data_IF_352860998466
#
_entry.id   IF_352860998466
#
_cell.length_a   1.000
_cell.length_b   1.000
_cell.length_c   1.000
_cell.angle_alpha   90.00
_cell.angle_beta   90.00
_cell.angle_gamma   90.00
#
_symmetry.space_group_name_H-M   'P 1'
#
loop_
_entity.id
_entity.type
_entity.pdbx_description
1 polymer ?
#
# COMPACT_ATOMS: atom_id res chain seq x y z
N UNK A 1 34.89 -15.67 87.17
CA UNK A 1 33.89 -15.00 86.40
C UNK A 1 34.06 -14.73 84.53
N UNK A 2 33.20 -14.77 84.17
CA UNK A 2 32.86 -15.57 82.66
C UNK A 2 32.42 -14.47 82.28
N UNK A 3 33.29 -13.69 81.06
CA UNK A 3 33.03 -12.39 80.59
C UNK A 3 32.12 -12.87 79.09
N UNK A 4 31.11 -12.80 78.82
CA UNK A 4 30.63 -13.20 77.36
C UNK A 4 30.79 -11.85 76.20
N UNK A 5 31.25 -12.16 75.14
CA UNK A 5 31.64 -11.27 74.34
C UNK A 5 30.33 -11.48 73.68
N UNK A 6 29.39 -10.15 73.04
CA UNK A 6 28.12 -10.47 71.90
C UNK A 6 29.26 -9.76 70.58
N UNK A 7 29.17 -10.45 69.17
CA UNK A 7 29.39 -9.95 68.44
C UNK A 7 28.29 -9.91 67.52
N UNK A 8 28.09 -8.43 67.39
CA UNK A 8 26.76 -7.83 66.52
C UNK A 8 27.00 -7.83 65.18
N UNK A 9 26.30 -8.93 64.24
CA UNK A 9 26.05 -9.22 63.63
C UNK A 9 25.41 -8.06 62.14
N UNK A 10 26.21 -7.00 61.39
CA UNK A 10 25.62 -6.27 60.46
C UNK A 10 25.03 -6.44 59.49
N UNK A 11 23.67 -6.87 59.04
CA UNK A 11 23.07 -6.87 57.78
C UNK A 11 23.10 -6.02 57.27
N UNK A 12 23.78 -5.96 55.94
CA UNK A 12 24.09 -5.00 55.35
C UNK A 12 23.25 -5.60 53.84
N UNK A 13 22.09 -4.41 54.26
CA UNK A 13 21.30 -4.55 52.95
C UNK A 13 21.47 -3.95 51.71
N UNK A 14 21.84 -4.84 50.99
CA UNK A 14 21.81 -4.44 49.64
C UNK A 14 20.81 -3.94 48.96
N UNK A 15 20.34 -2.88 48.23
CA UNK A 15 19.15 -2.58 47.40
C UNK A 15 20.11 -2.51 46.25
N UNK A 16 19.42 -3.72 45.27
CA UNK A 16 19.56 -3.83 44.22
C UNK A 16 18.47 -3.15 43.17
N UNK A 17 18.99 -1.75 42.98
CA UNK A 17 17.96 -0.80 42.15
C UNK A 17 17.90 -2.01 40.70
N UNK A 18 16.88 -2.40 40.54
CA UNK A 18 16.85 -3.17 39.07
C UNK A 18 16.18 -1.85 38.57
N UNK A 19 17.70 -0.85 37.92
CA UNK A 19 17.43 -0.23 36.71
C UNK A 19 16.78 -0.88 35.37
N UNK A 20 15.24 -1.22 35.78
CA UNK A 20 14.35 -1.26 34.09
C UNK A 20 15.13 -0.40 33.36
N UNK A 21 15.88 -1.12 31.88
CA UNK A 21 15.82 -0.01 30.90
C UNK A 21 14.79 0.35 30.65
N UNK A 22 14.56 1.78 30.57
CA UNK A 22 14.01 2.75 29.80
C UNK A 22 14.03 2.43 28.65
N UNK A 23 12.95 1.64 27.31
CA UNK A 23 13.10 1.80 26.04
C UNK A 23 12.54 2.68 25.43
N UNK A 24 13.85 3.74 24.93
CA UNK A 24 13.12 4.61 23.93
C UNK A 24 11.96 4.78 23.19
N UNK A 25 10.79 5.27 23.35
CA UNK A 25 9.79 4.85 22.12
C UNK A 25 10.30 5.37 20.94
N UNK A 26 10.00 4.17 20.30
CA UNK A 26 9.93 4.08 18.81
C UNK A 26 9.65 6.12 17.98
N UNK A 27 10.12 6.62 17.35
CA UNK A 27 10.08 7.39 16.48
C UNK A 27 8.88 7.13 15.36
N UNK A 28 7.73 7.60 15.12
CA UNK A 28 6.71 7.44 14.21
C UNK A 28 6.63 8.72 13.48
N UNK A 29 6.42 8.91 11.95
CA UNK A 29 5.82 10.02 11.25
C UNK A 29 4.66 9.80 10.61
N UNK A 30 4.19 10.25 10.76
CA UNK A 30 2.74 10.26 10.15
C UNK A 30 2.59 11.40 9.19
N UNK A 31 2.40 11.12 7.80
CA UNK A 31 2.43 11.59 6.60
C UNK A 31 0.64 11.47 5.73
N UNK A 32 0.25 12.78 6.06
CA UNK A 32 -1.08 12.84 5.64
C UNK A 32 -1.17 13.42 4.07
N UNK A 33 -2.06 12.56 3.60
CA UNK A 33 -2.13 12.55 2.16
C UNK A 33 -3.74 13.45 2.31
N UNK A 34 -4.42 13.25 2.82
CA UNK A 34 -6.30 13.81 3.00
C UNK A 34 -7.24 12.59 2.92
N UNK A 35 -8.35 11.96 2.34
CA UNK A 35 -9.57 11.12 1.94
C UNK A 35 -9.64 11.50 2.92
N UNK A 36 -11.03 10.03 3.46
CA UNK A 36 -11.82 10.16 4.09
C UNK A 36 -11.76 10.35 5.53
N UNK A 37 -10.47 10.17 6.09
CA UNK A 37 -9.69 9.52 7.26
C UNK A 37 -9.43 11.40 7.67
N UNK A 38 -9.69 12.08 6.92
CA UNK A 38 -9.03 13.40 7.18
C UNK A 38 -10.58 14.12 6.50
N UNK A 39 -11.79 13.57 6.56
CA UNK A 39 -13.34 14.38 5.89
C UNK A 39 -13.77 14.53 7.27
N UNK A 40 -14.64 15.31 7.46
CA UNK A 40 -15.95 15.93 7.94
C UNK A 40 -17.24 16.06 7.21
N UNK A 41 -18.51 15.07 7.84
CA UNK A 41 -19.67 15.68 7.27
C UNK A 41 -20.22 16.56 7.97
N UNK A 42 -21.51 17.18 7.68
CA UNK A 42 -22.65 18.11 8.20
C UNK A 42 -23.25 17.57 9.47
N UNK A 43 -23.56 16.57 9.77
CA UNK A 43 -24.27 15.75 10.83
C UNK A 43 -23.13 14.51 11.06
N UNK A 44 -23.30 14.16 12.18
CA UNK A 44 -23.01 13.07 12.75
C UNK A 44 -23.44 11.66 12.15
N UNK A 45 -24.32 11.71 12.45
CA UNK A 45 -25.60 10.65 10.97
C UNK A 45 -25.12 10.66 9.61
N UNK A 46 -24.53 11.74 9.33
CA UNK A 46 -24.07 11.47 7.67
C UNK A 46 -22.10 10.62 7.73
N UNK A 47 -22.83 9.14 7.39
CA UNK A 47 -21.59 8.21 6.57
C UNK A 47 -21.16 8.41 5.76
N UNK A 48 -21.98 9.22 4.77
CA UNK A 48 -21.40 8.74 3.20
C UNK A 48 -21.08 10.49 2.55
N UNK A 49 -22.20 11.13 3.27
CA UNK A 49 -22.30 12.20 2.74
C UNK A 49 -21.20 13.89 3.62
N UNK A 50 -20.29 13.44 2.45
CA UNK A 50 -19.34 14.02 3.59
C UNK A 50 -17.84 15.09 2.76
N UNK A 51 -16.98 16.02 2.81
CA UNK A 51 -15.94 16.34 2.56
C UNK A 51 -14.60 15.54 2.47
N UNK A 52 -14.02 15.08 2.00
CA UNK A 52 -12.73 14.66 1.82
C UNK A 52 -11.39 15.54 2.49
N UNK A 53 -10.97 15.33 3.02
CA UNK A 53 -9.27 15.92 3.00
C UNK A 53 -9.77 17.79 3.85
N UNK A 54 -10.00 17.28 4.77
CA UNK A 54 -10.64 18.42 5.34
C UNK A 54 -9.60 18.96 6.55
N UNK A 55 -9.53 17.40 7.41
CA UNK A 55 -8.39 17.82 8.20
C UNK A 55 -6.82 17.48 8.46
N UNK A 56 -6.32 18.67 8.81
CA UNK A 56 -4.88 18.57 9.05
C UNK A 56 -4.56 17.51 9.64
N UNK A 57 -3.40 17.38 9.61
CA UNK A 57 -2.37 16.41 10.14
C UNK A 57 -2.53 16.28 11.83
N UNK A 58 -2.33 17.64 12.13
CA UNK A 58 -2.30 17.35 13.61
C UNK A 58 -3.31 17.57 14.68
N UNK A 59 -4.49 18.11 13.70
CA UNK A 59 -6.06 17.79 14.31
C UNK A 59 -6.12 15.94 14.43
N UNK A 60 -5.85 15.17 13.04
CA UNK A 60 -5.90 13.90 13.47
C UNK A 60 -4.68 13.10 14.52
N UNK A 61 -3.67 13.88 14.89
CA UNK A 61 -3.10 12.88 15.65
C UNK A 61 -3.55 13.83 16.97
N UNK A 62 -3.95 15.03 17.11
CA UNK A 62 -4.14 15.25 18.37
C UNK A 62 -6.03 14.59 19.14
N UNK A 63 -6.42 14.02 17.66
CA UNK A 63 -7.66 13.54 17.73
C UNK A 63 -7.90 11.91 18.77
N UNK A 64 -6.23 11.32 19.05
CA UNK A 64 -5.94 10.18 19.03
C UNK A 64 -4.87 10.20 20.09
N UNK A 65 -4.81 10.85 21.69
CA UNK A 65 -3.70 11.54 22.42
C UNK A 65 -3.00 9.88 22.74
N UNK A 66 -3.66 9.18 22.94
CA UNK A 66 -3.28 7.64 23.13
C UNK A 66 -2.46 7.29 22.43
N UNK A 67 -2.03 7.56 20.77
CA UNK A 67 -0.79 7.06 20.21
C UNK A 67 0.46 7.76 20.59
N UNK A 68 0.34 8.52 21.32
CA UNK A 68 1.78 9.46 22.24
C UNK A 68 2.09 8.43 23.32
N UNK A 69 1.08 7.02 24.08
CA UNK A 69 1.56 6.14 24.81
C UNK A 69 2.54 5.12 24.07
N UNK A 70 2.25 5.09 22.69
CA UNK A 70 3.05 3.75 21.73
C UNK A 70 4.35 4.26 21.58
N UNK A 71 4.12 6.04 20.59
CA UNK A 71 5.70 6.17 19.95
C UNK A 71 5.66 7.56 19.98
N UNK A 72 7.20 8.25 19.61
CA UNK A 72 7.62 9.69 19.81
C UNK A 72 6.47 10.04 18.18
N UNK A 73 5.37 10.46 18.17
CA UNK A 73 4.78 10.53 16.84
C UNK A 73 4.70 12.03 16.72
N UNK A 74 4.91 12.44 15.20
CA UNK A 74 5.22 13.43 14.62
C UNK A 74 4.32 13.45 13.17
N UNK A 75 3.74 14.91 12.84
CA UNK A 75 2.56 14.74 11.75
C UNK A 75 3.65 15.70 10.49
N UNK A 76 3.34 15.30 9.20
CA UNK A 76 3.63 16.34 8.04
C UNK A 76 2.14 16.10 6.97
N UNK A 77 2.40 17.26 6.62
CA UNK A 77 1.16 17.30 5.26
C UNK A 77 1.55 17.15 4.38
N UNK A 78 1.89 16.05 3.24
CA UNK A 78 2.42 15.51 2.12
C UNK A 78 1.38 16.02 1.09
N UNK A 79 -0.10 16.18 0.85
CA UNK A 79 -1.12 16.46 0.05
C UNK A 79 -2.35 16.72 1.05
N UNK A 80 -3.52 17.02 0.71
CA UNK A 80 -4.16 17.16 1.05
C UNK A 80 -5.99 17.37 0.10
N UNK A 81 -5.85 15.89 -0.70
CA UNK A 81 -6.79 15.53 -1.91
C UNK A 81 -7.53 14.06 -1.79
N UNK A 82 -8.71 14.01 -2.16
CA UNK A 82 -9.51 13.34 -2.38
C UNK A 82 -8.60 11.74 -2.91
N UNK A 83 -8.85 10.59 -2.96
CA UNK A 83 -7.26 9.74 -3.22
C UNK A 83 -8.24 9.90 -4.75
N UNK A 84 -8.72 9.71 -5.40
CA UNK A 84 -9.47 9.53 -6.70
C UNK A 84 -8.99 10.65 -7.58
N UNK A 85 -8.30 11.68 -6.98
CA UNK A 85 -7.36 12.94 -7.99
C UNK A 85 -6.18 13.01 -7.63
N UNK A 86 -5.30 12.22 -7.03
CA UNK A 86 -3.77 11.35 -6.91
C UNK A 86 -3.46 11.26 -8.37
N UNK A 87 -2.85 12.00 -8.94
CA UNK A 87 -2.15 11.48 -10.75
C UNK A 87 -0.52 11.08 -10.44
N UNK A 88 0.39 10.52 -10.76
CA UNK A 88 1.74 10.23 -10.80
C UNK A 88 2.40 11.15 -10.19
N UNK A 89 2.15 12.76 -10.60
CA UNK A 89 2.89 13.79 -9.74
C UNK A 89 2.63 13.43 -8.11
N UNK A 90 1.64 13.58 -7.78
CA UNK A 90 1.17 13.42 -6.15
C UNK A 90 1.54 11.86 -5.76
N UNK A 91 1.62 10.87 -6.64
CA UNK A 91 2.15 9.80 -6.04
C UNK A 91 3.85 9.60 -6.26
N UNK A 92 4.42 10.28 -7.08
CA UNK A 92 5.74 10.30 -6.75
C UNK A 92 5.86 11.14 -6.30
N UNK A 93 5.32 12.28 -5.70
CA UNK A 93 5.62 13.07 -4.42
C UNK A 93 5.73 12.48 -3.23
N UNK A 94 4.64 11.82 -2.62
CA UNK A 94 4.45 10.66 -1.62
C UNK A 94 5.32 9.74 -1.50
N UNK A 95 6.16 9.10 -2.61
CA UNK A 95 6.76 7.80 -2.57
C UNK A 95 8.44 9.02 -2.50
N UNK A 96 8.75 9.90 -2.74
CA UNK A 96 9.97 10.56 -2.80
C UNK A 96 9.89 11.01 -1.17
N UNK A 97 9.27 11.58 -0.08
CA UNK A 97 9.15 11.81 0.54
C UNK A 97 8.94 10.86 1.85
N UNK A 98 8.35 9.94 1.26
CA UNK A 98 8.63 8.54 2.17
C UNK A 98 10.08 7.83 2.17
N UNK A 99 10.91 8.24 1.12
CA UNK A 99 11.82 7.32 0.88
C UNK A 99 12.85 8.20 1.53
N UNK A 100 12.88 9.57 2.06
CA UNK A 100 13.67 10.38 2.45
C UNK A 100 13.37 10.49 3.86
N UNK A 101 12.30 9.89 4.41
CA UNK A 101 11.61 9.94 6.06
C UNK A 101 12.35 8.29 6.72
N UNK A 102 12.24 7.16 5.12
CA UNK A 102 12.78 5.70 6.32
C UNK A 102 14.59 5.71 5.99
N UNK A 103 14.84 7.19 5.28
CA UNK A 103 16.67 6.69 5.32
C UNK A 103 17.38 7.46 6.69
N UNK A 104 16.27 8.37 7.43
CA UNK A 104 16.72 9.11 8.57
C UNK A 104 16.65 8.09 9.18
N UNK A 105 17.97 7.72 10.25
CA UNK A 105 18.36 7.02 11.42
C UNK A 105 17.17 7.36 12.94
N UNK A 106 17.02 8.65 12.73
CA UNK A 106 15.99 9.06 14.18
C UNK A 106 14.37 8.33 13.57
N UNK A 107 13.94 7.97 12.55
CA UNK A 107 12.44 7.70 11.85
C UNK A 107 12.53 5.99 12.37
N UNK A 108 11.84 5.47 12.49
CA UNK A 108 11.59 4.14 13.26
C UNK A 108 10.48 3.55 12.08
N UNK A 109 9.57 4.15 11.70
CA UNK A 109 8.61 3.63 11.13
C UNK A 109 7.95 5.04 10.68
N UNK A 110 7.42 4.64 9.40
CA UNK A 110 5.78 5.92 8.60
C UNK A 110 4.70 5.07 8.90
N UNK A 111 3.59 6.53 9.22
CA UNK A 111 2.21 5.85 8.91
C UNK A 111 1.54 7.02 7.50
N UNK A 112 1.16 6.51 6.69
CA UNK A 112 0.46 7.20 5.98
C UNK A 112 -0.80 7.21 5.81
N UNK A 113 -1.76 8.06 6.16
CA UNK A 113 -3.16 8.37 6.08
C UNK A 113 -3.72 8.84 4.70
N UNK A 114 -4.38 8.03 4.26
CA UNK A 114 -5.28 7.99 3.05
C UNK A 114 -6.45 8.09 2.54
N UNK A 115 -6.46 8.63 1.62
CA UNK A 115 -8.35 7.85 0.76
C UNK A 115 -8.37 6.57 0.64
N UNK A 116 -9.31 5.83 0.99
CA UNK A 116 -9.31 4.48 0.73
C UNK A 116 -9.72 4.21 -1.18
N UNK A 117 -9.65 5.05 -1.91
CA UNK A 117 -10.51 4.63 -3.41
C UNK A 117 -9.14 3.96 -4.04
N UNK A 118 -7.79 5.08 -4.13
CA UNK A 118 -6.80 4.38 -4.83
C UNK A 118 -5.53 3.98 -3.48
N UNK A 119 -5.77 3.91 -2.40
CA UNK A 119 -5.12 3.37 -0.65
C UNK A 119 -4.32 1.94 -1.57
N UNK A 120 -4.69 1.13 -1.83
CA UNK A 120 -4.01 -0.17 -2.60
C UNK A 120 -3.17 0.52 -3.72
N UNK A 121 -3.11 1.19 -4.79
CA UNK A 121 -2.46 1.93 -5.29
C UNK A 121 -1.57 2.48 -4.76
N UNK A 122 -1.55 3.42 -4.10
CA UNK A 122 -0.21 3.93 -3.42
C UNK A 122 0.48 2.80 -2.55
N UNK A 123 0.28 2.07 -1.91
CA UNK A 123 0.77 1.42 -1.03
C UNK A 123 1.42 0.01 -2.04
N UNK A 124 0.93 -0.57 -3.20
CA UNK A 124 1.59 -1.10 -3.63
C UNK A 124 2.66 -0.68 -4.57
N UNK A 125 2.78 1.02 -5.10
CA UNK A 125 3.58 1.77 -5.60
C UNK A 125 4.77 1.80 -4.63
N UNK A 126 4.57 2.63 -3.56
CA UNK A 126 5.65 2.31 -2.44
C UNK A 126 6.25 0.99 -1.53
N UNK A 127 5.71 0.06 -1.94
CA UNK A 127 6.29 -1.66 -1.59
C UNK A 127 7.43 -1.78 -2.84
N UNK A 128 6.94 -1.52 -4.16
CA UNK A 128 8.09 -1.08 -5.34
C UNK A 128 9.03 -0.87 -5.16
N UNK A 129 8.96 0.81 -4.88
CA UNK A 129 10.39 1.87 -5.15
C UNK A 129 10.78 2.03 -4.29
N UNK A 130 10.37 1.72 -2.76
CA UNK A 130 11.01 2.29 -1.76
C UNK A 130 11.54 1.20 -1.00
N UNK A 131 13.22 1.69 -0.87
CA UNK A 131 13.71 0.50 -0.36
C UNK A 131 14.08 1.44 1.18
N UNK A 132 13.55 -0.06 2.04
CA UNK A 132 13.82 0.18 3.62
C UNK A 132 13.16 -1.74 4.02
N UNK A 133 13.96 -1.55 5.40
CA UNK A 133 13.57 -2.22 6.11
C UNK A 133 12.40 -2.33 7.44
N UNK A 134 12.44 -0.65 7.09
CA UNK A 134 11.50 0.18 7.94
C UNK A 134 9.70 -0.11 8.06
N UNK A 135 9.10 -0.24 8.72
CA UNK A 135 7.49 -0.22 8.86
C UNK A 135 7.17 0.73 7.91
N UNK A 136 6.44 0.75 6.79
CA UNK A 136 5.40 1.73 5.67
C UNK A 136 4.07 0.73 6.09
N UNK A 137 3.09 1.36 7.02
CA UNK A 137 2.00 1.73 7.18
C UNK A 137 1.24 2.42 6.34
N UNK A 138 0.05 1.76 5.42
CA UNK A 138 -1.05 2.75 4.66
C UNK A 138 -2.00 2.28 5.84
N UNK A 139 -3.76 3.22 5.92
CA UNK A 139 -4.46 3.67 6.58
C UNK A 139 -5.45 5.05 6.27
N UNK A 140 -6.91 4.19 6.30
CA UNK A 140 -7.78 4.93 6.04
C UNK A 140 -8.87 5.10 6.60
N UNK A 141 -9.92 5.47 6.32
CA UNK A 141 -11.19 5.30 6.98
C UNK A 141 -12.16 4.97 6.32
N UNK A 142 -13.52 4.56 6.04
CA UNK A 142 -14.60 4.26 5.84
C UNK A 142 -16.02 5.09 6.13
N UNK A 143 -15.43 6.20 7.20
CA UNK A 143 -16.63 7.32 7.73
C UNK A 143 -15.87 7.86 8.45
N UNK A 144 -16.10 9.28 7.79
CA UNK A 144 -15.76 10.76 7.68
C UNK A 144 -15.42 10.90 9.61
N UNK A 145 -14.75 11.29 10.34
CA UNK A 145 -14.16 12.06 11.46
C UNK A 145 -15.66 12.26 12.57
N UNK A 146 -16.40 13.04 11.45
CA UNK A 146 -17.21 13.41 12.09
C UNK A 146 -18.51 12.39 12.31
N UNK A 147 -18.60 11.32 11.97
CA UNK A 147 -19.97 10.23 11.68
C UNK A 147 -19.78 9.69 12.74
N UNK A 148 -20.62 8.87 13.64
CA UNK A 148 -21.27 7.89 14.55
C UNK A 148 -20.19 6.55 14.00
N UNK A 149 -19.77 6.18 15.01
CA UNK A 149 -18.81 5.07 14.93
C UNK A 149 -17.87 5.29 13.78
N UNK A 150 -17.39 6.42 13.93
CA UNK A 150 -16.29 6.76 12.89
C UNK A 150 -15.16 5.51 13.27
N UNK A 151 -14.47 5.02 12.33
CA UNK A 151 -13.37 4.16 12.44
C UNK A 151 -12.08 4.71 12.42
N UNK A 152 -12.09 6.05 12.11
CA UNK A 152 -10.37 6.45 11.49
C UNK A 152 -9.66 6.86 12.57
N UNK A 153 -10.63 7.07 14.03
CA UNK A 153 -9.57 7.06 15.23
C UNK A 153 -8.85 5.72 15.19
N UNK A 154 -9.45 4.63 15.61
CA UNK A 154 -8.96 3.13 15.85
C UNK A 154 -8.06 2.71 14.91
N UNK A 155 -8.27 3.03 13.41
CA UNK A 155 -7.84 2.61 12.32
C UNK A 155 -5.99 3.44 12.74
N UNK A 156 -6.26 4.75 12.67
CA UNK A 156 -4.66 5.77 13.52
C UNK A 156 -4.03 4.92 14.21
N UNK A 157 -4.48 4.73 15.58
CA UNK A 157 -4.19 4.32 16.64
C UNK A 157 -3.09 3.16 16.51
N UNK A 158 -4.16 1.86 15.88
CA UNK A 158 -3.16 0.36 15.77
C UNK A 158 -2.60 0.71 14.44
N UNK A 159 -2.32 1.46 13.40
CA UNK A 159 -1.58 2.15 12.14
C UNK A 159 0.12 2.35 12.58
N UNK A 160 -0.42 3.35 13.91
CA UNK A 160 0.80 3.81 14.60
C UNK A 160 1.56 2.36 15.30
N UNK A 161 0.37 1.76 16.35
CA UNK A 161 1.23 0.78 17.28
C UNK A 161 1.79 -0.04 16.18
N UNK A 162 1.66 -0.45 15.00
CA UNK A 162 1.93 -1.43 13.61
C UNK A 162 3.06 -0.66 13.53
N UNK A 163 3.50 0.67 13.28
CA UNK A 163 4.42 0.97 12.95
C UNK A 163 5.69 1.38 13.80
N UNK A 164 5.39 1.15 14.85
CA UNK A 164 6.29 1.42 16.46
C UNK A 164 6.52 0.18 16.58
N UNK A 165 6.43 -1.19 15.82
CA UNK A 165 6.37 -2.51 16.79
C UNK A 165 7.69 -2.73 15.61
N UNK A 166 9.21 -3.46 16.13
CA UNK A 166 10.07 -4.13 15.63
C UNK A 166 9.73 -4.83 14.87
N UNK A 167 8.75 -5.75 14.69
CA UNK A 167 8.33 -6.98 14.29
C UNK A 167 7.52 -6.65 13.06
N UNK A 168 7.01 -5.98 12.83
CA UNK A 168 6.64 -5.17 11.68
C UNK A 168 7.86 -4.50 10.73
N UNK A 169 8.96 -5.21 11.09
CA UNK A 169 10.22 -4.57 10.29
C UNK A 169 10.27 -5.81 8.62
N UNK A 170 10.77 -5.51 7.93
CA UNK A 170 10.52 -6.24 6.77
C UNK A 170 9.80 -6.95 5.99
N UNK A 171 8.29 -6.65 6.58
CA UNK A 171 7.16 -7.05 6.58
C UNK A 171 6.97 -6.32 5.21
N UNK A 172 7.35 -5.63 4.21
CA UNK A 172 7.22 -4.95 3.03
C UNK A 172 6.38 -3.74 3.61
N UNK A 173 6.06 -2.60 2.62
CA UNK A 173 4.63 -1.86 2.64
C UNK A 173 3.61 -2.66 3.58
N UNK A 174 3.06 -2.34 4.58
CA UNK A 174 1.23 -2.47 4.61
C UNK A 174 0.38 -1.68 4.63
N UNK A 175 -1.08 -2.41 4.89
CA UNK A 175 -2.06 -1.97 4.58
C UNK A 175 -2.84 -1.81 6.11
N UNK A 176 -3.02 -1.60 6.96
CA UNK A 176 -3.95 -1.45 7.93
C UNK A 176 -5.50 -0.87 8.05
N UNK A 177 -6.12 -2.17 8.20
CA UNK A 177 -7.93 -1.11 7.89
C UNK A 177 -8.57 -2.51 8.28
N UNK A 178 -9.52 -2.24 9.68
CA UNK A 178 -10.23 -2.70 10.41
C UNK A 178 -9.70 -4.10 11.05
N UNK A 179 -8.74 -3.58 11.78
CA UNK A 179 -7.53 -4.30 12.67
C UNK A 179 -6.70 -5.57 12.10
N UNK A 180 -6.84 -5.30 10.45
CA UNK A 180 -6.59 -6.21 9.21
C UNK A 180 -5.04 -5.73 9.21
N UNK A 181 -3.90 -6.64 9.48
CA UNK A 181 -3.21 -6.17 8.66
C UNK A 181 -2.36 -6.79 7.08
N UNK A 182 -2.98 -6.16 5.87
CA UNK A 182 -2.39 -6.91 4.66
C UNK A 182 -1.28 -6.55 4.06
N UNK A 183 -0.64 -7.64 3.11
CA UNK A 183 -0.02 -6.82 2.07
C UNK A 183 -0.61 -5.64 1.45
N UNK A 184 0.70 -4.36 0.96
CA UNK A 184 0.42 -3.73 -0.21
C UNK A 184 -0.02 -5.00 -1.16
N UNK A 185 0.59 -5.70 -1.71
CA UNK A 185 1.07 -6.17 -3.10
C UNK A 185 -1.09 -7.23 -3.18
N UNK A 186 -1.29 -7.41 -2.04
CA UNK A 186 -2.37 -8.54 -2.04
C UNK A 186 -3.53 -7.69 -1.93
N UNK A 187 -3.57 -6.93 -1.12
CA UNK A 187 -4.73 -5.83 -0.54
C UNK A 187 -5.54 -5.19 -1.62
N UNK A 188 -6.92 -5.33 -1.87
CA UNK A 188 -7.85 -4.79 -2.79
C UNK A 188 -8.96 -4.11 -1.98
N UNK A 189 -9.51 -2.81 -2.38
CA UNK A 189 -10.76 -1.99 -1.69
C UNK A 189 -11.96 -3.20 -2.31
N UNK A 190 -12.64 -4.69 -1.93
CA UNK A 190 -13.66 -5.28 -2.07
C UNK A 190 -14.85 -5.08 -2.10
N UNK A 191 -15.18 -3.95 -0.97
CA UNK A 191 -16.26 -3.58 -0.76
C UNK A 191 -16.25 -2.09 -0.35
N UNK A 192 -17.54 -1.49 -1.03
CA UNK A 192 -17.26 0.34 -1.29
C UNK A 192 -17.57 1.12 -0.27
N UNK A 193 -18.47 0.49 0.75
CA UNK A 193 -19.53 0.74 2.04
C UNK A 193 -18.94 0.59 3.37
N UNK A 194 -18.58 -0.64 3.11
CA UNK A 194 -18.83 -1.14 4.49
C UNK A 194 -16.88 -0.96 5.30
N UNK A 195 -17.21 -0.76 6.60
CA UNK A 195 -15.84 -0.41 7.33
C UNK A 195 -14.89 -1.62 6.92
N UNK A 196 -14.85 -3.24 6.89
CA UNK A 196 -14.79 -4.01 6.14
C UNK A 196 -14.04 -4.11 5.18
N UNK A 197 -14.05 -2.42 4.13
CA UNK A 197 -14.31 -3.03 2.89
C UNK A 197 -12.62 -3.23 2.31
N UNK A 198 -11.42 -3.73 2.62
CA UNK A 198 -10.13 -4.26 2.25
C UNK A 198 -10.41 -5.69 2.77
N UNK A 199 -10.16 -6.16 1.30
CA UNK A 199 -9.88 -8.01 1.53
C UNK A 199 -8.86 -8.50 0.62
N UNK A 200 -7.76 -9.66 0.89
CA UNK A 200 -7.27 -9.89 0.23
C UNK A 200 -7.53 -11.71 -0.50
N UNK A 201 -7.45 -12.03 -1.40
CA UNK A 201 -7.56 -13.49 -1.78
C UNK A 201 -6.71 -14.33 -1.32
N UNK A 202 -5.23 -13.87 -0.47
CA UNK A 202 -4.89 -15.04 -0.07
C UNK A 202 -4.68 -14.59 1.46
N UNK A 203 -5.34 -13.73 1.62
CA UNK A 203 -5.76 -13.19 3.36
C UNK A 203 -4.52 -12.56 3.60
N UNK A 204 -5.39 -12.12 4.93
CA UNK A 204 -4.16 -11.12 5.89
C UNK A 204 -3.22 -11.70 6.16
N UNK A 205 -2.23 -10.61 6.31
CA UNK A 205 -0.79 -11.03 6.92
C UNK A 205 -0.93 -11.34 8.33
N UNK A 206 -1.79 -10.82 9.16
CA UNK A 206 -2.14 -10.98 10.34
C UNK A 206 -3.36 -9.91 10.83
N UNK A 207 -3.45 -10.10 12.12
CA UNK A 207 -4.64 -8.99 12.76
C UNK A 207 -3.35 -8.19 13.77
N UNK A 208 -4.01 -7.07 14.27
CA UNK A 208 -4.01 -6.20 15.14
C UNK A 208 -4.70 -6.10 16.72
N UNK A 209 -4.30 -6.45 17.78
CA UNK A 209 -5.41 -6.52 18.79
C UNK A 209 -4.91 -5.37 20.29
N UNK A 210 -5.25 -4.18 20.50
CA UNK A 210 -4.90 -4.10 21.92
C UNK A 210 -3.58 -3.81 21.75
N UNK A 211 -3.22 -2.87 20.03
CA UNK A 211 -1.78 -2.53 19.83
C UNK A 211 -0.40 -3.69 19.20
N UNK A 212 -0.67 -4.74 19.51
CA UNK A 212 0.00 -6.10 19.36
C UNK A 212 -0.50 -6.46 17.81
N UNK A 213 0.67 -6.41 17.49
CA UNK A 213 0.49 -7.28 15.54
C UNK A 213 0.79 -8.73 16.12
N UNK A 214 -0.24 -9.96 15.68
CA UNK A 214 -0.36 -11.38 15.95
C UNK A 214 -0.25 -11.34 14.08
N UNK A 215 1.29 -12.09 13.32
CA UNK A 215 1.21 -12.69 12.43
C UNK A 215 0.68 -13.90 11.86
N UNK A 216 0.25 -14.14 10.71
CA UNK A 216 -0.35 -15.51 10.50
C UNK A 216 0.58 -16.00 9.07
N UNK A 217 1.14 -14.70 8.64
CA UNK A 217 1.84 -15.11 7.32
C UNK A 217 2.51 -14.14 6.49
N UNK A 218 3.23 -14.30 5.41
CA UNK A 218 4.23 -13.03 5.12
C UNK A 218 4.36 -13.08 3.60
N UNK A 219 4.52 -12.15 2.55
CA UNK A 219 4.77 -11.87 1.49
C UNK A 219 6.06 -13.20 0.58
N UNK A 220 5.94 -13.47 -0.11
CA UNK A 220 6.64 -14.35 -0.90
C UNK A 220 7.24 -13.68 -2.02
N UNK A 221 6.58 -12.54 -2.56
CA UNK A 221 6.90 -11.55 -3.47
C UNK A 221 8.12 -10.67 -3.32
N UNK A 222 8.92 -10.65 -4.19
CA UNK A 222 9.77 -8.88 -3.89
C UNK A 222 9.24 -7.89 -3.61
N UNK A 223 9.46 -7.35 -2.58
CA UNK A 223 9.20 -6.05 -2.13
C UNK A 223 10.53 -5.10 -1.47
N UNK A 224 9.99 -3.98 -1.30
CA UNK A 224 11.19 -3.02 -0.50
C UNK A 224 12.51 -3.25 -1.36
N UNK A 225 13.62 -3.22 0.08
CA UNK A 225 14.89 -3.76 -0.39
C UNK A 225 15.26 -4.84 -1.50
N UNK A 226 14.34 -5.93 -1.66
CA UNK A 226 14.44 -6.77 -2.61
C UNK A 226 13.96 -6.43 -3.84
N UNK A 227 13.38 -5.20 -4.32
CA UNK A 227 12.59 -4.37 -5.44
C UNK A 227 13.87 -4.37 -6.43
N UNK A 228 14.28 -4.55 -7.90
CA UNK A 228 14.81 -3.58 -8.39
C UNK A 228 14.42 -2.18 -9.00
N UNK A 229 12.98 -1.77 -8.43
CA UNK A 229 12.67 -0.48 -8.64
C UNK A 229 12.85 0.43 -7.75
N UNK A 230 13.24 1.47 -8.08
CA UNK A 230 13.93 2.64 -7.21
C UNK A 230 13.66 3.66 -7.28
N UNK A 231 12.73 4.44 -6.46
CA UNK A 231 12.07 5.84 -6.56
C UNK A 231 12.85 6.88 -6.84
N UNK A 232 14.18 6.62 -6.19
CA UNK A 232 15.51 7.82 -7.07
C UNK A 232 15.91 7.69 -8.01
N UNK A 233 15.61 6.28 -8.76
CA UNK A 233 16.28 6.58 -10.47
C UNK A 233 15.12 6.63 -11.41
N UNK A 234 13.65 7.00 -10.36
CA UNK A 234 12.89 8.05 -11.49
C UNK A 234 12.90 9.39 -12.03
N UNK A 235 12.73 10.22 -12.64
CA UNK A 235 13.21 11.42 -13.13
C UNK A 235 11.86 11.71 -13.58
N UNK A 236 11.44 12.96 -12.98
CA UNK A 236 10.20 13.52 -13.33
C UNK A 236 9.37 13.70 -12.47
N UNK A 237 7.86 13.92 -13.06
CA UNK A 237 7.18 13.63 -12.39
C UNK A 237 5.67 13.21 -13.01
N UNK A 238 6.06 11.96 -14.13
CA UNK A 238 5.47 11.29 -14.91
C UNK A 238 6.12 10.05 -14.87
N UNK A 239 5.23 8.59 -14.87
CA UNK A 239 5.38 7.74 -15.38
C UNK A 239 4.93 7.45 -17.31
N UNK A 240 5.83 6.24 -17.58
CA UNK A 240 5.41 5.84 -18.64
C UNK A 240 3.59 5.14 -18.73
N UNK A 241 2.76 6.03 -19.44
CA UNK A 241 1.56 6.19 -19.40
C UNK A 241 0.99 4.31 -19.84
N UNK A 242 0.55 4.70 -18.99
CA UNK A 242 -0.42 2.82 -19.44
C UNK A 242 -1.67 3.15 -18.76
N UNK A 243 -2.57 2.82 -19.76
CA UNK A 243 -4.35 2.48 -19.41
C UNK A 243 -4.81 1.51 -19.32
N UNK A 244 -5.97 1.02 -18.72
CA UNK A 244 -6.64 -0.11 -18.48
C UNK A 244 -7.98 0.39 -19.39
N UNK A 245 -8.47 -1.14 -20.04
CA UNK A 245 -9.70 -1.30 -20.59
C UNK A 245 -9.95 -2.43 -20.15
N UNK A 246 -11.57 -2.26 -19.53
CA UNK A 246 -12.30 -3.49 -19.17
C UNK A 246 -13.08 -4.51 -20.27
N UNK A 247 -13.10 -5.91 -20.42
CA UNK A 247 -13.29 -6.89 -21.41
C UNK A 247 -14.92 -6.64 -21.06
N UNK A 248 -15.98 -6.68 -22.31
CA UNK A 248 -17.23 -6.70 -21.72
C UNK A 248 -17.72 -7.54 -23.09
N UNK A 249 -19.42 -7.39 -23.20
CA UNK A 249 -20.00 -8.05 -24.26
C UNK A 249 -20.03 -6.86 -25.32
N UNK A 250 -19.96 -7.50 -26.62
CA UNK A 250 -20.27 -6.53 -27.55
C UNK A 250 -19.21 -4.85 -27.45
N UNK A 251 -18.07 -5.15 -26.53
CA UNK A 251 -16.95 -4.75 -26.43
C UNK A 251 -16.17 -4.19 -28.01
N UNK A 252 -15.95 -2.53 -28.45
CA UNK A 252 -15.30 -2.10 -29.41
C UNK A 252 -13.82 -1.80 -29.30
N UNK A 253 -12.93 -1.92 -30.83
CA UNK A 253 -11.61 -1.70 -30.90
C UNK A 253 -11.57 -0.30 -30.06
N UNK A 254 -12.07 0.48 -30.39
CA UNK A 254 -11.90 2.46 -30.17
C UNK A 254 -11.25 2.46 -29.13
N UNK A 255 -11.11 1.77 -28.09
CA UNK A 255 -10.36 2.30 -26.82
C UNK A 255 -8.89 2.24 -26.65
N UNK A 256 -8.82 1.02 -27.40
CA UNK A 256 -7.33 0.59 -27.51
C UNK A 256 -6.67 1.59 -28.64
N UNK A 257 -7.41 1.77 -29.49
CA UNK A 257 -6.77 2.50 -30.89
C UNK A 257 -6.86 3.80 -30.08
N UNK A 258 -7.77 4.67 -29.42
CA UNK A 258 -7.42 6.40 -29.02
C UNK A 258 -6.41 6.20 -27.86
N UNK A 259 -6.41 5.12 -27.00
CA UNK A 259 -4.75 4.96 -26.34
C UNK A 259 -3.63 4.61 -27.05
N UNK A 260 -3.71 4.27 -28.21
CA UNK A 260 -2.48 3.83 -28.89
C UNK A 260 -2.13 5.46 -29.84
N UNK A 261 -3.38 5.89 -30.28
CA UNK A 261 -2.88 7.31 -30.88
C UNK A 261 -2.60 8.38 -29.85
N UNK A 262 -3.11 8.18 -28.64
CA UNK A 262 -2.42 9.12 -27.86
C UNK A 262 -1.01 9.02 -27.19
N UNK A 263 -0.68 7.79 -27.73
CA UNK A 263 0.97 7.36 -27.49
C UNK A 263 1.20 6.87 -26.02
N UNK A 264 0.31 5.92 -25.59
CA UNK A 264 0.46 5.11 -24.52
C UNK A 264 1.29 3.96 -24.84
N UNK A 265 2.07 3.93 -23.29
CA UNK A 265 3.07 2.75 -23.75
C UNK A 265 2.61 1.51 -23.69
N UNK A 266 1.60 0.95 -22.81
CA UNK A 266 1.09 -0.71 -22.36
C UNK A 266 -0.58 -0.45 -22.63
N UNK A 267 -1.04 -1.32 -22.75
CA UNK A 267 -2.31 -1.83 -22.17
C UNK A 267 -2.82 -2.73 -21.36
N UNK A 268 -3.02 -2.17 -20.49
CA UNK A 268 -3.65 -3.53 -19.31
C UNK A 268 -5.13 -4.18 -19.86
N UNK A 269 -5.18 -5.25 -20.42
CA UNK A 269 -6.53 -6.04 -21.11
C UNK A 269 -7.10 -5.92 -19.31
N UNK A 270 -7.95 -5.65 -18.84
CA UNK A 270 -9.09 -6.50 -17.94
C UNK A 270 -9.74 -7.00 -18.28
N UNK A 271 -9.77 -8.47 -19.11
CA UNK A 271 -10.66 -9.37 -19.75
C UNK A 271 -11.82 -10.08 -18.83
N UNK A 272 -12.39 -10.96 -19.25
CA UNK A 272 -13.14 -11.83 -18.78
C UNK A 272 -12.44 -13.16 -18.09
N UNK A 273 -13.36 -13.69 -17.17
CA UNK A 273 -12.86 -15.05 -17.00
C UNK A 273 -10.82 -14.62 -16.66
N UNK A 274 -10.56 -15.81 -17.38
CA UNK A 274 -8.78 -15.75 -16.70
C UNK A 274 -8.34 -14.80 -18.04
N UNK A 275 -9.06 -13.36 -18.38
CA UNK A 275 -8.29 -12.52 -18.82
C UNK A 275 -8.47 -13.11 -20.09
N UNK A 276 -8.98 -13.75 -21.15
CA UNK A 276 -10.11 -13.74 -22.08
C UNK A 276 -9.93 -12.26 -23.02
N UNK A 277 -9.66 -12.65 -24.17
CA UNK A 277 -9.91 -11.56 -25.08
C UNK A 277 -10.92 -11.77 -26.11
N UNK A 278 -11.93 -11.30 -26.58
CA UNK A 278 -12.82 -11.07 -27.60
C UNK A 278 -11.96 -11.51 -28.80
N UNK A 279 -12.26 -12.57 -29.74
CA UNK A 279 -11.38 -13.06 -30.68
C UNK A 279 -11.63 -11.91 -31.80
N UNK A 280 -12.47 -11.44 -32.08
CA UNK A 280 -12.69 -9.94 -33.03
C UNK A 280 -12.21 -8.88 -32.41
N UNK A 281 -11.35 -8.74 -31.40
CA UNK A 281 -10.53 -7.78 -30.94
C UNK A 281 -8.77 -8.18 -30.86
N UNK A 282 -8.74 -9.45 -31.27
CA UNK A 282 -7.16 -9.61 -31.27
C UNK A 282 -6.52 -9.73 -32.27
N UNK A 283 -7.11 -9.37 -33.49
CA UNK A 283 -6.18 -8.58 -34.48
C UNK A 283 -6.10 -7.24 -34.36
N UNK A 284 -7.15 -6.12 -33.89
CA UNK A 284 -6.41 -4.94 -33.05
C UNK A 284 -5.39 -4.92 -32.26
N UNK A 285 -5.41 -5.87 -30.72
CA UNK A 285 -4.52 -5.70 -30.08
C UNK A 285 -3.11 -6.37 -30.81
N UNK A 286 -3.04 -7.53 -31.52
CA UNK A 286 -1.66 -7.63 -32.06
C UNK A 286 -1.13 -6.37 -33.21
N UNK A 287 -1.76 -6.08 -33.71
CA UNK A 287 -1.52 -4.57 -34.62
C UNK A 287 -0.91 -3.70 -34.04
N UNK A 288 -1.65 -3.16 -32.88
CA UNK A 288 -1.23 -2.21 -32.03
C UNK A 288 0.24 -2.87 -31.38
N UNK A 289 0.97 -4.32 -30.74
CA UNK A 289 1.30 -4.57 -30.48
C UNK A 289 2.96 -4.36 -31.69
N UNK A 290 2.61 -5.06 -32.82
CA UNK A 290 3.63 -5.31 -34.04
C UNK A 290 4.22 -4.06 -34.33
N UNK A 291 3.07 -3.13 -34.67
CA UNK A 291 3.16 -1.77 -35.59
C UNK A 291 3.58 -0.54 -34.81
N UNK A 292 2.94 -0.44 -33.68
CA UNK A 292 2.96 0.21 -32.40
C UNK A 292 3.74 0.58 -31.24
N UNK A 293 4.44 -0.68 -31.05
CA UNK A 293 5.18 -1.27 -30.04
C UNK A 293 4.80 -1.21 -28.88
N UNK A 294 3.06 -1.66 -28.76
CA UNK A 294 2.64 -1.07 -27.32
C UNK A 294 2.61 -2.48 -26.41
N UNK A 295 2.95 -2.70 -25.21
CA UNK A 295 2.86 -3.78 -24.59
C UNK A 295 1.61 -3.85 -24.13
N UNK A 296 0.72 -5.12 -24.61
CA UNK A 296 -0.52 -5.83 -23.92
C UNK A 296 -0.39 -6.51 -23.20
N UNK A 297 -0.74 -6.42 -21.97
CA UNK A 297 -0.74 -6.84 -20.47
C UNK A 297 -2.14 -7.53 -20.22
N UNK A 298 -2.26 -9.14 -20.40
CA UNK A 298 -3.94 -9.47 -19.80
C UNK A 298 -4.12 -9.75 -18.80
N UNK A 299 -4.80 -8.86 -17.56
CA UNK A 299 -5.16 -9.05 -16.60
C UNK A 299 -7.43 -9.58 -16.13
N UNK A 300 -7.26 -9.81 -15.11
CA UNK A 300 -8.70 -9.83 -15.25
C UNK A 300 -9.73 -8.89 -14.53
N UNK A 301 -10.97 -9.04 -14.95
CA UNK A 301 -11.65 -7.82 -14.15
C UNK A 301 -12.58 -8.67 -13.25
N UNK A 302 -12.56 -10.16 -13.09
CA UNK A 302 -12.61 -10.58 -11.85
C UNK A 302 -11.84 -10.46 -10.79
N UNK A 303 -12.36 -10.20 -9.59
CA UNK A 303 -11.71 -9.57 -8.54
C UNK A 303 -10.77 -10.55 -7.88
N UNK A 304 -11.01 -12.06 -7.98
CA UNK A 304 -10.12 -13.43 -7.50
C UNK A 304 -9.87 -14.09 -8.71
N UNK A 305 -8.31 -14.74 -8.41
CA UNK A 305 -7.74 -15.54 -9.09
C UNK A 305 -6.40 -15.54 -9.83
N UNK A 306 -5.91 -15.58 -10.51
CA UNK A 306 -5.09 -15.02 -11.52
C UNK A 306 -5.17 -16.09 -13.27
N UNK A 307 -4.36 -15.21 -14.12
CA UNK A 307 -4.15 -14.82 -15.12
C UNK A 307 -3.02 -16.15 -15.64
N UNK A 308 -3.73 -17.04 -16.33
CA UNK A 308 -2.62 -18.11 -16.80
C UNK A 308 -2.51 -17.71 -17.48
N UNK A 309 -0.68 -17.40 -18.10
CA UNK A 309 0.22 -17.80 -19.38
C UNK A 309 -0.37 -18.27 -20.20
N UNK A 310 -0.17 -18.66 -21.49
CA UNK A 310 -1.00 -19.54 -22.73
C UNK A 310 -1.83 -20.47 -22.88
N UNK A 311 -2.63 -20.21 -21.86
CA UNK A 311 -3.72 -20.89 -21.61
C UNK A 311 -5.04 -20.31 -22.54
N UNK A 312 -5.76 -19.08 -22.36
CA UNK A 312 -6.86 -18.60 -23.42
C UNK A 312 -6.28 -18.05 -24.46
N UNK A 313 -5.14 -17.48 -24.10
CA UNK A 313 -4.06 -16.41 -25.28
C UNK A 313 -3.29 -17.28 -25.76
N UNK A 314 -2.55 -17.64 -26.67
CA UNK A 314 -1.09 -17.59 -26.65
C UNK A 314 -0.12 -16.63 -26.85
N UNK A 315 -0.09 -16.07 -25.60
CA UNK A 315 0.50 -15.05 -24.90
C UNK A 315 1.86 -15.17 -25.71
N UNK A 316 2.39 -16.13 -25.57
CA UNK A 316 3.88 -15.92 -25.94
C UNK A 316 4.46 -16.02 -27.33
N UNK A 317 3.44 -16.54 -28.40
CA UNK A 317 3.24 -16.24 -29.83
C UNK A 317 2.82 -14.70 -30.30
N UNK A 318 2.09 -14.03 -29.36
CA UNK A 318 1.86 -12.98 -29.70
C UNK A 318 2.53 -12.01 -28.99
N UNK A 319 3.52 -12.32 -28.33
CA UNK A 319 4.51 -11.13 -26.99
C UNK A 319 3.53 -10.67 -26.23
N UNK A 320 2.30 -11.02 -25.63
CA UNK A 320 1.64 -10.48 -24.70
C UNK A 320 2.54 -10.65 -23.42
N UNK A 321 1.97 -10.20 -22.19
CA UNK A 321 2.35 -10.88 -21.04
C UNK A 321 0.65 -10.80 -20.23
N UNK A 322 1.31 -12.01 -19.60
CA UNK A 322 0.21 -12.32 -18.15
C UNK A 322 0.18 -11.64 -16.99
N UNK A 323 -0.65 -11.24 -16.10
CA UNK A 323 -0.45 -10.00 -15.07
C UNK A 323 -0.35 -11.01 -14.18
N UNK A 324 -0.75 -12.24 -13.97
CA UNK A 324 -1.07 -12.93 -13.28
C UNK A 324 -1.79 -13.28 -12.24
N UNK A 325 -1.58 -12.65 -10.69
CA UNK A 325 -2.78 -12.27 -9.75
C UNK A 325 -2.78 -11.08 -9.22
N UNK A 326 -1.74 -10.17 -10.05
CA UNK A 326 -1.99 -8.36 -10.14
C UNK A 326 -3.69 -8.26 -10.66
N UNK A 327 -4.14 -7.63 -9.75
CA UNK A 327 -5.88 -6.63 -10.56
C UNK A 327 -5.22 -5.73 -11.14
N UNK A 328 -6.25 -5.09 -12.03
CA UNK A 328 -5.97 -3.99 -13.42
C UNK A 328 -4.75 -3.01 -12.99
N UNK A 329 -5.24 -2.07 -11.87
CA UNK A 329 -5.11 -1.03 -11.27
C UNK A 329 -2.86 -1.39 -10.82
N UNK A 330 -3.20 -2.20 -10.30
CA UNK A 330 -1.77 -2.41 -10.00
C UNK A 330 -0.55 -3.09 -10.80
N UNK A 331 -1.66 -4.05 -11.48
CA UNK A 331 -0.64 -4.13 -13.30
C UNK A 331 -0.40 -3.02 -13.80
N UNK A 332 -1.24 -2.22 -13.89
CA UNK A 332 -1.17 -1.04 -14.58
C UNK A 332 0.66 -0.55 -14.13
N UNK A 333 0.70 -0.31 -12.54
CA UNK A 333 1.42 0.68 -11.87
C UNK A 333 3.17 -0.47 -12.30
N UNK A 334 2.57 -1.65 -12.12
CA UNK A 334 4.16 -2.13 -12.19
C UNK A 334 4.40 -2.12 -13.85
N UNK A 335 3.50 -1.94 -14.76
CA UNK A 335 3.62 -2.31 -16.33
C UNK A 335 4.71 -0.81 -16.46
N UNK A 336 4.38 0.48 -15.65
CA UNK A 336 4.56 1.47 -15.68
C UNK A 336 5.87 1.73 -15.45
N UNK A 337 6.06 1.31 -13.99
CA UNK A 337 7.70 0.99 -13.66
C UNK A 337 8.55 -0.32 -14.55
N UNK A 338 7.87 -1.24 -15.22
CA UNK A 338 9.06 -2.03 -16.20
C UNK A 338 9.46 -1.45 -17.40
N UNK A 339 8.13 -0.55 -17.68
CA UNK A 339 8.28 0.23 -19.16
C UNK A 339 9.66 1.34 -18.62
N UNK A 340 9.98 1.87 -17.36
CA UNK A 340 10.93 2.93 -17.15
C UNK A 340 12.79 2.17 -17.19
N UNK A 341 12.40 0.40 -17.70
CA UNK A 341 13.96 -0.25 -17.46
C UNK A 341 13.80 -0.74 -19.13
N UNK A 342 13.01 -1.42 -19.46
CA UNK A 342 12.89 -2.42 -20.60
C UNK A 342 11.46 -2.65 -21.68
N UNK A 343 11.52 -2.30 -22.94
CA UNK A 343 10.26 -2.74 -23.66
C UNK A 343 9.93 -4.27 -24.00
N UNK A 344 11.26 -5.05 -23.39
CA UNK A 344 11.31 -6.73 -23.71
C UNK A 344 10.29 -6.85 -23.01
N UNK A 345 8.61 -7.82 -23.73
CA UNK A 345 7.90 -8.74 -22.96
C UNK A 345 8.52 -9.69 -22.18
N UNK A 346 9.51 -10.20 -22.67
CA UNK A 346 10.16 -11.15 -21.57
C UNK A 346 10.54 -11.20 -20.35
N UNK A 347 10.97 -9.59 -20.50
CA UNK A 347 11.78 -9.25 -18.95
C UNK A 347 10.59 -8.51 -18.20
N UNK A 348 9.28 -8.05 -18.77
CA UNK A 348 8.31 -7.50 -18.01
C UNK A 348 7.46 -8.51 -17.54
N UNK A 349 7.29 -9.63 -18.18
CA UNK A 349 6.85 -11.10 -17.56
C UNK A 349 7.24 -11.72 -16.56
N UNK A 350 8.83 -11.62 -16.52
CA UNK A 350 9.48 -11.96 -15.26
C UNK A 350 9.26 -11.20 -13.94
N UNK A 351 9.21 -9.65 -14.28
CA UNK A 351 9.03 -9.00 -13.67
C UNK A 351 7.40 -9.17 -12.75
N UNK A 352 6.36 -9.35 -14.05
CA UNK A 352 5.16 -9.86 -12.98
C UNK A 352 4.81 -11.01 -12.30
N UNK A 353 6.14 -12.05 -12.63
CA UNK A 353 6.16 -13.06 -11.78
C UNK A 353 6.70 -12.96 -10.46
N UNK A 354 7.78 -12.40 -10.67
CA UNK A 354 8.17 -11.52 -9.30
C UNK A 354 7.49 -11.02 -7.93
N UNK A 355 6.80 -10.08 -9.18
CA UNK A 355 6.31 -8.70 -7.80
C UNK A 355 5.13 -8.84 -7.50
#
# INVERSE_FOLDING_TARGET
MLTKTVKSFGLAMGLLACSLPLYAKNNVVVVATGGTIAGAGASSANSATYTAAKVPVDALINAVPQIQDLANVSGIQALQVASESITDKELLQIARQVNELVKKPTVNGVVITHGTDTLEETAFFLNLVVHTDKPIVLVGSMRPSTALSADGPLNLYSAVALAASDDAKNKGVMVLMNDSIFAARDVTKGINIHTNAFVSQWGALGTLVEGKPYWFRQSVKRHTNASEFNIENIKGDALPTVQIVYGSDSMLPDAYEAYAKAGDKAIIHAGTGNGSVAKYIVPTLQNLHDKNGIQIIRSSRVPQGFVLRDAEQPDSKYGWVAAHDLNPQKARLLAALALTKTNDAKEIQRMFWQY
#
